data_IF_590924739326
#
_entry.id   IF_590924739326
#
_cell.length_a   1.000
_cell.length_b   1.000
_cell.length_c   1.000
_cell.angle_alpha   90.00
_cell.angle_beta   90.00
_cell.angle_gamma   90.00
#
_symmetry.space_group_name_H-M   'P 1'
#
loop_
_entity.id
_entity.type
_entity.pdbx_description
1 polymer ?
#
# COMPACT_ATOMS: atom_id res chain seq x y z
N UNK A 1 -3.08 9.64 19.72
CA UNK A 1 -2.26 10.70 18.91
C UNK A 1 -2.73 11.76 18.22
N UNK A 2 -2.06 12.94 18.42
CA UNK A 2 -2.89 14.52 18.05
C UNK A 2 -3.17 14.49 16.71
N UNK A 3 -4.33 15.25 16.23
CA UNK A 3 -4.59 15.51 14.89
C UNK A 3 -3.45 16.03 14.39
N UNK A 4 -3.06 16.83 15.19
CA UNK A 4 -2.23 17.74 14.32
C UNK A 4 -0.54 16.74 13.74
N UNK A 5 -0.29 15.79 14.63
CA UNK A 5 0.55 14.63 14.48
C UNK A 5 0.53 13.92 13.07
N UNK A 6 -1.06 13.49 13.51
CA UNK A 6 -1.04 12.42 11.68
C UNK A 6 -1.42 13.45 10.78
N UNK A 7 -1.96 14.68 11.00
CA UNK A 7 -1.17 15.63 9.25
C UNK A 7 -0.18 15.64 9.29
N UNK A 8 0.92 16.14 9.81
CA UNK A 8 2.23 16.12 10.23
C UNK A 8 2.94 15.14 8.79
N UNK A 9 2.66 13.58 9.19
CA UNK A 9 2.55 12.22 8.99
C UNK A 9 2.43 12.11 7.96
N UNK A 10 1.14 12.49 7.55
CA UNK A 10 0.95 12.18 6.10
C UNK A 10 1.29 13.69 4.85
N UNK A 11 1.81 14.40 5.25
CA UNK A 11 2.07 15.60 5.14
C UNK A 11 3.20 14.93 3.91
N UNK A 12 4.42 14.37 5.14
CA UNK A 12 5.82 14.22 5.09
C UNK A 12 5.82 12.85 3.85
N UNK A 13 4.77 11.70 4.43
CA UNK A 13 4.20 10.44 3.38
C UNK A 13 4.46 11.05 1.84
N UNK A 14 3.12 12.39 1.76
CA UNK A 14 2.90 12.74 0.54
C UNK A 14 4.17 13.41 -0.36
N UNK A 15 5.13 13.82 0.22
CA UNK A 15 6.42 14.45 -0.04
C UNK A 15 7.17 13.43 -0.59
N UNK A 16 7.28 12.53 0.03
CA UNK A 16 8.66 11.45 -0.05
C UNK A 16 7.45 10.64 -1.77
N UNK A 17 6.45 10.30 -1.75
CA UNK A 17 5.71 9.73 -2.34
C UNK A 17 6.25 10.51 -3.74
N UNK A 18 5.47 11.89 -3.60
CA UNK A 18 6.24 13.10 -4.60
C UNK A 18 7.15 13.22 -5.45
N UNK A 19 8.03 13.24 -4.82
CA UNK A 19 9.85 13.29 -5.14
C UNK A 19 9.95 11.91 -5.26
N UNK A 20 9.77 10.77 -5.07
CA UNK A 20 9.88 9.28 -5.57
C UNK A 20 9.34 9.22 -7.41
N UNK A 21 8.19 9.86 -7.22
CA UNK A 21 7.08 9.78 -8.52
C UNK A 21 8.30 10.80 -9.60
N UNK A 22 8.73 12.31 -9.04
CA UNK A 22 9.42 13.11 -10.35
C UNK A 22 10.84 12.53 -9.98
N UNK A 23 11.83 11.83 -9.42
CA UNK A 23 12.65 10.62 -9.39
C UNK A 23 12.77 10.01 -10.63
N UNK A 24 11.02 9.50 -10.53
CA UNK A 24 10.94 8.38 -11.75
C UNK A 24 11.01 8.77 -13.32
N UNK A 25 10.25 10.03 -13.15
CA UNK A 25 10.43 10.69 -14.82
C UNK A 25 11.60 11.31 -15.05
N UNK A 26 12.61 11.29 -14.63
CA UNK A 26 14.23 11.52 -14.91
C UNK A 26 14.63 10.76 -15.96
N UNK A 27 15.11 10.95 -17.27
CA UNK A 27 15.61 9.42 -18.02
C UNK A 27 17.13 8.98 -17.43
N UNK A 28 17.75 9.32 -16.38
CA UNK A 28 18.54 9.01 -15.83
C UNK A 28 18.68 8.29 -14.79
N UNK A 29 17.21 7.61 -14.96
CA UNK A 29 16.80 6.70 -13.64
C UNK A 29 16.06 5.92 -13.57
N UNK A 30 16.20 5.63 -14.81
CA UNK A 30 15.45 4.76 -15.37
C UNK A 30 15.42 2.97 -14.52
N UNK A 31 16.90 2.75 -14.23
CA UNK A 31 16.80 1.20 -13.70
C UNK A 31 16.48 1.32 -11.89
N UNK A 32 15.91 2.34 -11.26
CA UNK A 32 16.14 2.75 -10.03
C UNK A 32 14.42 2.61 -9.89
N UNK A 33 13.87 2.94 -11.20
CA UNK A 33 12.19 3.22 -11.23
C UNK A 33 11.12 1.83 -9.92
N UNK A 34 12.02 0.90 -9.89
CA UNK A 34 11.08 -0.28 -9.16
C UNK A 34 11.64 0.13 -7.66
N UNK A 35 12.58 0.72 -7.63
CA UNK A 35 12.89 0.51 -5.48
C UNK A 35 11.94 2.44 -5.63
N UNK A 36 12.15 3.31 -6.53
CA UNK A 36 11.22 4.58 -6.28
C UNK A 36 9.46 4.02 -6.05
N UNK A 37 9.23 3.24 -6.58
CA UNK A 37 8.03 2.79 -7.09
C UNK A 37 7.35 1.90 -5.52
N UNK A 38 8.28 0.74 -4.93
CA UNK A 38 8.07 0.43 -3.92
C UNK A 38 8.22 1.56 -2.37
N UNK A 39 9.16 2.51 -2.85
CA UNK A 39 9.00 3.72 -1.44
C UNK A 39 7.94 4.46 -1.67
N UNK A 40 7.67 4.68 -3.23
CA UNK A 40 6.50 5.46 -2.80
C UNK A 40 5.00 4.68 -2.53
N UNK A 41 5.17 3.04 -3.00
CA UNK A 41 4.24 2.39 -2.12
C UNK A 41 3.77 2.08 -0.33
N UNK A 42 5.37 2.41 -0.07
CA UNK A 42 5.39 2.14 1.09
C UNK A 42 4.63 3.44 1.97
N UNK A 43 5.52 4.48 1.41
CA UNK A 43 4.87 6.14 2.08
C UNK A 43 3.62 5.93 1.97
N UNK A 44 2.75 5.91 1.05
CA UNK A 44 1.34 6.18 0.75
C UNK A 44 0.11 5.36 2.03
N UNK A 45 1.22 4.30 2.06
CA UNK A 45 0.10 3.55 3.89
C UNK A 45 0.66 3.84 4.61
N UNK A 46 1.79 4.22 5.49
CA UNK A 46 2.03 4.76 6.41
C UNK A 46 1.32 5.49 7.70
N UNK A 47 0.58 6.11 6.89
CA UNK A 47 -0.74 6.31 7.67
C UNK A 47 -1.86 5.72 8.17
N UNK A 48 -1.94 4.28 7.41
CA UNK A 48 -3.38 3.54 7.26
C UNK A 48 -2.16 2.35 8.25
N UNK A 49 -1.05 2.15 8.17
CA UNK A 49 -0.43 1.60 9.29
C UNK A 49 -0.47 1.65 10.85
N UNK A 50 -0.53 2.88 10.89
CA UNK A 50 -0.10 4.03 11.66
C UNK A 50 -1.80 3.65 12.75
N UNK A 51 -3.19 3.86 12.45
CA UNK A 51 -4.28 3.64 12.85
C UNK A 51 -5.08 3.23 11.49
N UNK A 52 -5.96 2.10 11.38
CA UNK A 52 -6.70 1.80 10.41
C UNK A 52 -8.13 2.70 9.82
N UNK A 53 -8.47 4.16 11.28
CA UNK A 53 -9.08 5.12 11.13
C UNK A 53 -8.67 6.09 9.85
N UNK A 54 -7.21 6.43 9.67
CA UNK A 54 -6.49 6.88 8.76
C UNK A 54 -6.48 6.91 7.09
N UNK A 55 -7.44 5.77 6.59
CA UNK A 55 -7.56 5.72 5.41
C UNK A 55 -8.12 6.57 4.86
N UNK A 56 -8.85 7.55 4.91
CA UNK A 56 -9.00 9.18 4.45
C UNK A 56 -7.40 9.78 4.14
N UNK A 57 -6.25 9.82 4.97
CA UNK A 57 -5.25 10.04 5.25
C UNK A 57 -4.73 9.87 4.02
N UNK A 58 -4.49 8.35 3.66
CA UNK A 58 -3.61 7.58 3.04
C UNK A 58 -4.29 8.04 1.72
N UNK A 59 -5.44 7.83 1.20
CA UNK A 59 -6.23 8.50 -0.17
C UNK A 59 -5.69 9.79 -0.24
N UNK A 60 -5.69 10.74 0.31
CA UNK A 60 -5.35 11.69 0.02
C UNK A 60 -3.86 12.30 -0.08
N UNK A 61 -3.11 11.57 0.45
CA UNK A 61 -1.83 11.21 0.29
C UNK A 61 -1.72 10.61 -1.18
N UNK A 62 -2.05 9.32 -1.77
CA UNK A 62 -2.74 8.55 -2.75
C UNK A 62 -2.90 9.54 -4.10
N UNK A 63 -3.57 11.02 -4.26
CA UNK A 63 -4.79 11.25 -4.76
C UNK A 63 -3.23 12.67 -4.98
N UNK A 64 -3.22 13.27 -3.97
CA UNK A 64 -2.44 14.66 -4.09
C UNK A 64 -0.86 13.98 -4.60
N UNK A 65 -0.46 13.04 -3.70
CA UNK A 65 1.00 12.75 -4.74
C UNK A 65 1.09 12.47 -6.15
N UNK A 66 -0.03 11.46 -6.62
CA UNK A 66 -0.46 11.24 -8.21
C UNK A 66 -0.49 12.09 -8.90
N UNK A 67 -1.29 13.61 -8.73
CA UNK A 67 -1.20 14.66 -9.70
C UNK A 67 -0.15 14.97 -9.55
N UNK A 68 0.61 15.27 -8.32
CA UNK A 68 1.87 16.17 -8.59
C UNK A 68 2.64 14.87 -9.57
N UNK A 69 2.89 14.04 -9.03
CA UNK A 69 3.98 13.13 -10.05
C UNK A 69 3.66 12.86 -11.09
N UNK A 70 2.14 13.17 -11.73
CA UNK A 70 2.27 13.20 -13.17
C UNK A 70 2.36 14.13 -13.72
N UNK A 71 1.43 15.39 -13.09
CA UNK A 71 2.62 16.72 -13.95
C UNK A 71 3.91 17.03 -13.82
N UNK A 72 4.50 16.49 -12.72
CA UNK A 72 6.27 16.80 -12.77
C UNK A 72 6.47 15.56 -13.33
N UNK A 73 6.25 14.52 -13.77
CA UNK A 73 6.72 13.43 -14.65
C UNK A 73 6.30 13.42 -15.87
N UNK A 74 5.90 14.57 -16.67
CA UNK A 74 5.16 14.62 -18.23
C UNK A 74 5.95 13.81 -18.81
N UNK A 75 7.87 14.02 -19.19
CA UNK A 75 8.52 13.86 -19.82
C UNK A 75 8.67 12.35 -19.58
N UNK A 76 8.44 11.50 -18.75
CA UNK A 76 8.01 10.07 -18.97
C UNK A 76 7.18 9.72 -18.13
N UNK A 77 6.03 9.69 -18.68
CA UNK A 77 4.72 9.04 -18.24
C UNK A 77 4.71 7.95 -18.15
N UNK A 78 5.28 6.82 -18.58
CA UNK A 78 5.25 5.48 -19.17
C UNK A 78 5.73 4.85 -18.05
N UNK A 79 6.62 6.11 -17.37
CA UNK A 79 7.31 5.24 -15.86
C UNK A 79 6.49 5.40 -14.98
N UNK A 80 5.96 6.77 -14.51
CA UNK A 80 5.63 7.38 -13.55
C UNK A 80 3.80 6.61 -13.45
N UNK A 81 3.49 6.14 -14.50
CA UNK A 81 1.75 6.02 -14.37
C UNK A 81 1.67 4.24 -14.23
N UNK A 82 2.33 3.39 -14.18
CA UNK A 82 2.51 2.33 -13.64
C UNK A 82 3.23 2.53 -11.96
N UNK A 83 3.26 2.96 -11.48
CA UNK A 83 3.55 3.58 -9.74
C UNK A 83 2.17 3.91 -9.61
N UNK A 84 1.28 4.59 -10.26
CA UNK A 84 0.44 5.33 -9.63
C UNK A 84 -1.01 4.67 -9.68
N UNK A 85 -1.18 3.69 -10.80
CA UNK A 85 -2.21 2.79 -10.67
C UNK A 85 -2.26 1.69 -10.38
N UNK A 86 -0.56 0.70 -10.29
CA UNK A 86 -0.30 -0.55 -10.12
C UNK A 86 0.44 -0.85 -8.46
N UNK A 87 1.59 0.15 -8.67
CA UNK A 87 2.10 0.11 -7.12
C UNK A 87 1.20 0.43 -5.57
N UNK A 88 0.97 1.54 -6.18
CA UNK A 88 0.54 2.39 -5.06
C UNK A 88 -1.00 1.81 -4.70
N UNK A 89 -1.92 1.59 -5.23
CA UNK A 89 -3.28 0.89 -4.85
C UNK A 89 -3.00 -0.69 -4.42
N UNK A 90 -1.89 -1.31 -4.93
CA UNK A 90 -1.57 -2.64 -4.72
C UNK A 90 -1.50 -3.09 -2.99
N UNK A 91 -0.14 -1.46 -2.33
CA UNK A 91 0.60 -1.37 -1.48
C UNK A 91 -1.00 -1.35 -0.27
N UNK A 92 -2.19 -0.53 -0.89
CA UNK A 92 -3.11 -0.44 0.06
C UNK A 92 -3.86 -1.19 0.18
N UNK A 93 -4.31 -1.93 -0.81
CA UNK A 93 -5.30 -3.56 -1.17
C UNK A 93 -4.28 -4.18 0.31
N UNK A 94 -2.95 -4.01 0.14
CA UNK A 94 -2.18 -5.24 1.05
C UNK A 94 -2.63 -5.04 2.62
N UNK A 95 -2.35 -3.43 2.78
CA UNK A 95 -2.28 -3.25 4.25
C UNK A 95 -3.90 -3.50 4.87
N UNK A 96 -4.54 -3.22 3.76
CA UNK A 96 -5.98 -2.91 4.15
C UNK A 96 -6.64 -4.92 4.49
N UNK A 97 -5.71 -5.53 3.49
CA UNK A 97 -6.52 -7.25 3.73
C UNK A 97 -5.50 -7.98 4.38
N UNK A 98 -4.44 -7.12 4.93
CA UNK A 98 -3.21 -8.27 5.92
C UNK A 98 -3.67 -7.10 7.82
N UNK A 99 -4.64 -5.95 7.41
CA UNK A 99 -5.44 -5.58 8.96
C UNK A 99 -6.07 -6.68 9.00
N UNK A 100 -5.81 -7.04 10.70
CA UNK A 100 -6.49 -7.68 11.35
C UNK A 100 -7.78 -6.71 11.84
N UNK A 101 -9.11 -6.95 11.77
CA UNK A 101 -9.66 -6.64 12.56
C UNK A 101 -10.00 -7.27 13.74
N UNK A 102 -9.31 -6.69 15.21
CA UNK A 102 -9.37 -6.93 16.75
C UNK A 102 -10.66 -7.44 16.89
N UNK A 103 -11.03 -7.68 17.09
CA UNK A 103 -12.99 -7.30 17.46
C UNK A 103 -12.53 -7.90 19.14
N UNK A 104 -12.31 -7.16 20.37
CA UNK A 104 -12.53 -7.58 21.42
C UNK A 104 -13.93 -7.83 22.00
N UNK A 105 -14.52 -9.04 22.11
CA UNK A 105 -16.13 -9.04 22.42
C UNK A 105 -15.55 -9.45 24.38
N UNK A 106 -16.11 -8.50 24.93
CA UNK A 106 -15.99 -9.00 26.40
C UNK A 106 -17.65 -10.06 26.47
N UNK A 107 -17.29 -11.44 26.51
CA UNK A 107 -17.88 -12.52 26.93
C UNK A 107 -18.28 -12.91 28.75
N UNK A 108 -19.51 -12.13 29.10
CA UNK A 108 -20.00 -12.53 30.85
C UNK A 108 -18.64 -12.57 31.47
N UNK A 109 -19.06 -11.63 32.64
CA UNK A 109 -18.16 -11.39 33.81
C UNK A 109 -18.42 -12.04 34.56
N UNK A 110 -17.71 -13.09 34.91
CA UNK A 110 -17.70 -13.78 35.69
C UNK A 110 -16.86 -13.72 37.59
N UNK A 111 -17.79 -13.19 38.16
CA UNK A 111 -16.95 -12.35 39.52
C UNK A 111 -16.59 -13.63 39.90
N UNK A 112 -15.73 -13.94 40.21
CA UNK A 112 -15.14 -14.82 41.28
C UNK A 112 -15.44 -14.76 42.51
N UNK A 113 -15.78 -14.88 43.62
CA UNK A 113 -16.03 -14.62 44.75
C UNK A 113 -14.54 -15.00 45.39
N UNK A 114 -14.20 -14.13 46.24
CA UNK A 114 -13.21 -13.83 47.02
C UNK A 114 -13.32 -14.81 47.90
N UNK A 115 -11.90 -16.22 48.40
CA UNK A 115 -12.35 -16.83 49.21
C UNK A 115 -11.72 -16.75 50.31
N UNK A 116 -11.19 -15.60 50.53
CA UNK A 116 -10.61 -14.76 51.58
C UNK A 116 -11.31 -13.71 52.10
N UNK A 117 -12.61 -13.36 51.43
CA UNK A 117 -13.44 -12.28 51.89
C UNK A 117 -13.05 -11.09 52.51
N UNK A 118 -11.73 -10.40 51.52
CA UNK A 118 -10.99 -9.06 52.04
C UNK A 118 -11.80 -8.25 50.74
N UNK A 119 -12.62 -8.11 50.53
CA UNK A 119 -13.55 -7.22 50.06
C UNK A 119 -13.18 -6.26 48.90
N UNK A 120 -12.18 -6.80 48.20
CA UNK A 120 -11.46 -6.01 46.81
C UNK A 120 -11.86 -7.40 45.96
N UNK A 121 -13.42 -7.00 45.44
CA UNK A 121 -13.10 -7.79 44.14
C UNK A 121 -12.77 -7.92 43.22
N UNK A 122 -11.94 -7.78 42.49
CA UNK A 122 -11.06 -8.03 41.33
C UNK A 122 -12.17 -8.95 40.03
N UNK A 123 -12.77 -8.21 39.38
CA UNK A 123 -13.11 -8.78 37.97
C UNK A 123 -12.36 -9.21 37.10
N UNK A 124 -12.12 -10.53 37.12
CA UNK A 124 -11.34 -10.72 36.05
C UNK A 124 -12.15 -10.61 34.75
N UNK A 125 -11.89 -10.04 33.56
CA UNK A 125 -12.63 -10.09 32.38
C UNK A 125 -12.02 -11.17 31.24
N UNK A 126 -12.34 -11.82 31.04
CA UNK A 126 -11.91 -12.78 29.78
C UNK A 126 -12.38 -12.11 28.61
N UNK A 127 -11.16 -11.52 28.44
CA UNK A 127 -11.05 -10.70 26.89
C UNK A 127 -10.92 -11.40 25.30
N UNK A 128 -11.90 -12.15 24.72
CA UNK A 128 -12.43 -13.05 23.76
C UNK A 128 -11.46 -12.44 22.44
N UNK A 129 -10.33 -12.06 21.90
CA UNK A 129 -9.52 -11.22 21.34
C UNK A 129 -9.83 -12.26 20.01
N UNK A 130 -11.30 -11.87 18.96
CA UNK A 130 -11.54 -12.72 17.69
C UNK A 130 -10.49 -11.59 16.98
N UNK A 131 -9.26 -12.26 16.48
CA UNK A 131 -8.83 -11.47 15.15
C UNK A 131 -8.78 -12.14 13.67
N UNK A 132 -9.98 -11.23 13.16
CA UNK A 132 -10.75 -12.05 11.85
C UNK A 132 -9.47 -11.20 10.65
N UNK A 133 -9.39 -11.69 9.65
CA UNK A 133 -8.76 -11.08 8.29
C UNK A 133 -9.92 -10.10 7.19
N UNK A 134 -9.41 -8.67 7.63
CA UNK A 134 -10.53 -7.87 6.86
C UNK A 134 -11.05 -8.42 5.96
N UNK A 135 -10.02 -9.19 4.76
CA UNK A 135 -10.00 -9.74 3.42
C UNK A 135 -10.01 -10.86 3.38
N UNK A 136 -10.79 -11.88 2.52
CA UNK A 136 -10.54 -13.45 2.47
C UNK A 136 -9.23 -13.21 0.91
N UNK A 137 -8.46 -14.52 1.27
CA UNK A 137 -7.03 -14.51 0.43
C UNK A 137 -7.73 -14.37 -0.94
N UNK A 138 -8.69 -14.76 -1.58
CA UNK A 138 -8.92 -14.65 -3.11
C UNK A 138 -8.95 -13.60 -3.38
N UNK A 139 -9.60 -12.73 -2.61
CA UNK A 139 -10.49 -11.43 -2.95
C UNK A 139 -8.97 -10.75 -3.70
N UNK A 140 -7.92 -10.63 -2.04
CA UNK A 140 -6.83 -9.92 -2.55
C UNK A 140 -5.89 -9.85 -3.58
N UNK A 141 -6.00 -11.38 -4.31
CA UNK A 141 -5.39 -11.91 -5.62
C UNK A 141 -6.20 -11.52 -6.58
N UNK A 142 -7.62 -11.59 -6.55
CA UNK A 142 -8.11 -11.08 -7.64
C UNK A 142 -8.27 -9.47 -7.74
N UNK A 143 -8.20 -8.58 -6.71
CA UNK A 143 -7.59 -7.34 -6.83
C UNK A 143 -6.86 -6.63 -7.13
N UNK A 144 -5.65 -7.59 -7.09
CA UNK A 144 -4.20 -7.47 -7.44
C UNK A 144 -3.49 -7.59 -8.88
N UNK A 145 -4.39 -8.95 -9.69
CA UNK A 145 -4.67 -8.87 -11.49
C UNK A 145 -5.62 -7.91 -11.58
N UNK A 146 -6.37 -7.70 -11.06
CA UNK A 146 -7.47 -6.46 -11.75
C UNK A 146 -7.09 -5.18 -11.95
N UNK A 147 -6.14 -4.83 -10.74
CA UNK A 147 -5.40 -4.01 -10.58
C UNK A 147 -4.47 -3.65 -11.62
N UNK A 148 -3.74 -5.00 -12.19
CA UNK A 148 -2.63 -5.19 -12.98
C UNK A 148 -3.20 -5.16 -14.50
N UNK A 149 -4.02 -5.61 -14.99
CA UNK A 149 -4.64 -5.19 -15.96
C UNK A 149 -5.57 -4.10 -16.49
N UNK A 150 -5.85 -3.23 -15.62
CA UNK A 150 -6.47 -1.85 -15.37
C UNK A 150 -4.33 -0.86 -15.32
N UNK A 151 -3.57 -1.03 -14.89
CA UNK A 151 -2.38 -0.89 -15.13
C UNK A 151 -1.62 -0.83 -16.16
N UNK A 152 -2.04 -2.11 -17.11
CA UNK A 152 -1.50 -2.38 -18.02
C UNK A 152 -2.05 -2.09 -19.36
N UNK A 153 -3.39 -1.45 -19.23
CA UNK A 153 -4.13 -1.20 -20.05
C UNK A 153 -4.10 0.28 -20.46
N UNK A 154 -3.93 1.46 -19.00
CA UNK A 154 -3.44 2.60 -19.21
C UNK A 154 -2.39 2.81 -19.61
N UNK A 155 -1.08 2.22 -19.23
CA UNK A 155 0.20 2.21 -19.85
C UNK A 155 0.20 2.08 -21.09
N UNK A 156 -0.50 1.17 -22.41
CA UNK A 156 -0.63 0.88 -23.52
C UNK A 156 -1.38 1.97 -23.61
N UNK A 157 -2.05 2.50 -23.42
CA UNK A 157 -3.02 3.75 -23.94
C UNK A 157 -2.27 5.07 -23.92
N UNK A 158 -1.28 5.04 -22.59
CA UNK A 158 -0.60 6.05 -22.75
C UNK A 158 0.89 6.12 -23.95
N UNK A 159 1.23 5.15 -23.68
CA UNK A 159 2.23 4.95 -24.81
C UNK A 159 1.58 5.42 -26.30
N UNK A 160 0.02 4.78 -26.60
CA UNK A 160 -0.35 5.30 -28.02
C UNK A 160 -0.73 6.77 -28.19
N UNK A 161 -1.12 7.41 -27.12
CA UNK A 161 -1.79 8.65 -26.91
C UNK A 161 -0.01 9.61 -27.00
N UNK A 162 1.06 9.38 -26.53
CA UNK A 162 2.26 9.97 -26.49
C UNK A 162 3.39 9.60 -26.84
N UNK A 163 3.52 8.15 -27.55
CA UNK A 163 4.62 8.01 -27.99
C UNK A 163 4.17 6.86 -28.99
N UNK A 164 3.35 6.95 -30.38
CA UNK A 164 3.10 5.74 -31.34
C UNK A 164 4.03 5.30 -31.56
N UNK A 165 5.03 5.81 -31.66
CA UNK A 165 6.49 4.97 -32.45
C UNK A 165 6.55 3.50 -32.17
N UNK A 166 6.47 4.04 -30.33
CA UNK A 166 7.36 2.87 -29.18
C UNK A 166 6.18 1.91 -29.33
N UNK A 167 4.84 2.19 -29.42
CA UNK A 167 3.80 1.70 -28.92
C UNK A 167 3.92 0.73 -30.18
N UNK A 168 3.68 1.32 -31.84
CA UNK A 168 3.92 0.04 -32.86
C UNK A 168 4.91 -1.35 -32.64
N UNK A 169 6.34 -0.57 -32.60
CA UNK A 169 7.23 -1.53 -32.51
C UNK A 169 6.72 -2.82 -31.24
N UNK A 170 6.26 -2.48 -30.18
CA UNK A 170 5.99 -3.29 -28.89
C UNK A 170 4.65 -4.26 -29.32
N UNK A 171 3.72 -3.33 -29.75
CA UNK A 171 2.66 -4.40 -30.38
C UNK A 171 2.48 -5.31 -31.54
N UNK A 172 3.56 -5.04 -32.51
CA UNK A 172 4.15 -5.76 -33.62
C UNK A 172 4.82 -6.98 -33.47
N UNK A 173 5.69 -6.80 -32.36
CA UNK A 173 6.70 -7.62 -31.56
C UNK A 173 6.31 -9.26 -31.42
N UNK A 174 6.66 -9.83 -31.66
CA UNK A 174 6.01 -11.83 -31.47
C UNK A 174 6.70 -11.76 -30.20
N UNK A 175 6.99 -10.77 -29.67
CA UNK A 175 7.22 -11.09 -27.85
C UNK A 175 6.50 -10.52 -26.78
N UNK A 176 5.46 -9.55 -27.04
CA UNK A 176 4.40 -8.81 -26.50
C UNK A 176 3.60 -9.84 -26.08
N UNK A 177 2.99 -11.15 -26.43
CA UNK A 177 2.30 -11.47 -25.68
C UNK A 177 3.22 -12.36 -24.45
N UNK A 178 4.42 -12.83 -24.27
CA UNK A 178 5.54 -13.54 -23.66
C UNK A 178 5.49 -12.30 -22.34
N UNK A 179 5.74 -11.43 -22.45
CA UNK A 179 5.50 -9.79 -21.80
C UNK A 179 4.31 -10.08 -21.10
N UNK A 180 3.24 -9.69 -21.25
CA UNK A 180 2.06 -10.29 -20.97
C UNK A 180 2.23 -11.58 -20.03
N UNK A 181 2.19 -12.21 -20.56
CA UNK A 181 2.39 -13.76 -19.46
C UNK A 181 3.06 -13.58 -19.00
N UNK A 182 4.29 -12.55 -18.57
CA UNK A 182 5.72 -12.40 -17.82
C UNK A 182 5.25 -11.17 -16.62
N UNK A 183 4.15 -10.46 -17.32
CA UNK A 183 4.00 -9.29 -16.30
C UNK A 183 3.19 -10.14 -15.21
N UNK A 184 2.47 -11.27 -15.17
CA UNK A 184 2.08 -11.57 -14.24
C UNK A 184 2.12 -12.20 -13.16
N UNK A 185 3.43 -12.89 -13.47
CA UNK A 185 4.71 -13.49 -12.75
C UNK A 185 5.40 -12.20 -12.30
N UNK A 186 4.85 -10.99 -12.57
CA UNK A 186 6.01 -10.21 -11.79
C UNK A 186 4.98 -9.64 -10.52
N UNK A 187 3.87 -9.48 -10.31
CA UNK A 187 2.48 -9.58 -9.22
C UNK A 187 2.89 -10.40 -8.21
N UNK A 188 2.96 -11.00 -8.11
CA UNK A 188 3.77 -12.04 -7.01
C UNK A 188 4.70 -11.99 -6.66
N UNK A 189 6.07 -11.27 -7.35
CA UNK A 189 7.84 -11.03 -6.71
C UNK A 189 7.39 -9.77 -5.95
N UNK A 190 7.25 -8.45 -6.96
CA UNK A 190 6.48 -7.53 -6.45
C UNK A 190 5.81 -7.46 -4.75
N UNK A 191 4.65 -8.74 -4.52
CA UNK A 191 4.00 -8.62 -3.47
C UNK A 191 5.45 -9.29 -2.28
N UNK A 192 5.60 -10.20 -2.61
CA UNK A 192 7.07 -10.75 -1.75
C UNK A 192 8.13 -9.59 -0.97
N UNK A 193 8.27 -8.37 -2.64
CA UNK A 193 8.96 -7.39 -2.57
C UNK A 193 8.53 -6.36 -0.96
N UNK A 194 7.60 -5.96 -1.11
CA UNK A 194 6.37 -5.11 -0.69
C UNK A 194 6.29 -6.26 0.88
N UNK A 195 6.25 -6.86 1.24
CA UNK A 195 5.84 -7.67 2.50
C UNK A 195 6.94 -7.77 3.23
N UNK A 196 8.24 -7.66 2.53
CA UNK A 196 9.47 -7.54 3.33
C UNK A 196 9.51 -6.02 3.55
N UNK A 197 9.52 -5.36 2.90
CA UNK A 197 9.41 -3.98 3.06
C UNK A 197 8.37 -2.73 4.23
N UNK A 198 7.27 -3.59 4.38
CA UNK A 198 6.08 -3.48 5.47
C UNK A 198 6.84 -3.94 6.30
N UNK A 199 7.30 -5.23 6.55
CA UNK A 199 7.85 -5.10 7.73
C UNK A 199 8.23 -4.87 8.24
N UNK A 200 9.46 -4.69 7.26
CA UNK A 200 10.98 -3.93 7.71
C UNK A 200 10.35 -2.51 8.97
N UNK A 201 9.03 -1.85 8.44
CA UNK A 201 8.67 -0.43 8.35
C UNK A 201 7.39 -0.69 9.06
N UNK A 202 6.75 -2.05 9.30
CA UNK A 202 6.25 -2.26 10.84
C UNK A 202 7.11 -2.42 12.09
N UNK A 203 7.93 -2.99 11.89
CA UNK A 203 9.05 -3.19 13.21
C UNK A 203 9.73 -2.08 13.72
N UNK A 204 9.67 -0.76 12.70
CA UNK A 204 10.63 0.41 13.06
C UNK A 204 9.67 1.03 13.60
N UNK A 205 8.54 1.46 13.04
CA UNK A 205 7.01 2.23 13.95
C UNK A 205 6.58 1.54 15.20
N UNK A 206 7.06 0.40 15.67
CA UNK A 206 6.74 -0.26 16.67
C UNK A 206 7.99 -0.14 17.54
N UNK A 207 8.88 -0.12 17.33
CA UNK A 207 10.11 0.95 18.09
C UNK A 207 9.88 2.40 18.25
N UNK A 208 9.58 2.83 17.61
CA UNK A 208 9.09 4.57 17.38
C UNK A 208 8.13 4.60 18.58
N UNK A 209 7.06 3.71 18.70
CA UNK A 209 5.49 3.81 19.68
C UNK A 209 5.82 3.03 21.10
N UNK A 210 7.29 2.71 20.95
CA UNK A 210 7.25 2.37 22.26
C UNK A 210 6.93 3.22 23.49
N UNK A 211 6.23 3.25 24.64
CA UNK A 211 6.40 4.34 25.63
C UNK A 211 7.78 5.45 26.13
#
# INVERSE_FOLDING_TARGET
>A
MSKAKRIAISAMCCAVASVCMFLSGLPGLKWIVLVLGVISSVAVVIPLMLDAKNLVYTLLTYIVSSILGVFLGLANIVYVLPIVVFCMPVAIVKVCGEMVKITATVKDTQVMEDPFGNGDDRKVVNLNVERKPRLPKVVKWVLYYVLLEVGIALTLLACYLFTPAVFNTIVQSKWFAIVLVAAQFAVVAYDFLLRGALIAVAKILRFAVKP
#
